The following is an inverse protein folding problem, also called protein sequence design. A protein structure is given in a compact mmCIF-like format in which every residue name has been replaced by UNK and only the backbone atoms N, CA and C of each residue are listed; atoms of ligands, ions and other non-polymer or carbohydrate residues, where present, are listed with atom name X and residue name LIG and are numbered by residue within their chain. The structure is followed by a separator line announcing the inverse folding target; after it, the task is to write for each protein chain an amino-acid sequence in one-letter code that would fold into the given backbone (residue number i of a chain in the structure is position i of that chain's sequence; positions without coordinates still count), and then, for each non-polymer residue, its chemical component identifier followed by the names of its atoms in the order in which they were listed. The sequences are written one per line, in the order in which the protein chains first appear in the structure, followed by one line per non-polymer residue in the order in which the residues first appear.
data_IF_397183535695
#
_entry.id   IF_397183535695
#
_cell.length_a   1.000
_cell.length_b   1.000
_cell.length_c   1.000
_cell.angle_alpha   90.00
_cell.angle_beta   90.00
_cell.angle_gamma   90.00
#
_symmetry.space_group_name_H-M   'P 1'
#
loop_
_entity.id
_entity.type
_entity.pdbx_description
1 polymer ?
#
# COMPACT_ATOMS: atom_id res chain seq x y z
N UNK A 1 13.14 -0.54 2.06
CA UNK A 1 13.69 -1.57 0.83
C UNK A 1 12.35 -2.22 0.57
N UNK A 2 11.07 -2.08 0.13
CA UNK A 2 10.02 -3.15 -0.03
C UNK A 2 10.19 -3.11 -1.20
N UNK A 3 10.52 -2.27 -2.46
CA UNK A 3 10.20 -2.26 -3.66
C UNK A 3 11.03 -3.24 -4.63
N UNK A 4 12.49 -3.53 -3.60
CA UNK A 4 13.64 -4.30 -4.02
C UNK A 4 12.93 -6.03 -3.62
N UNK A 5 12.19 -5.95 -3.05
CA UNK A 5 11.71 -7.49 -2.89
C UNK A 5 10.92 -8.26 -3.97
N UNK A 6 9.81 -7.38 -4.58
CA UNK A 6 8.78 -7.88 -5.78
C UNK A 6 9.53 -7.76 -6.88
N UNK A 7 10.44 -7.11 -7.43
CA UNK A 7 10.84 -7.07 -8.82
C UNK A 7 10.19 -6.01 -9.71
N UNK A 8 8.93 -5.31 -8.88
CA UNK A 8 8.35 -5.00 -9.55
C UNK A 8 8.11 -3.22 -9.29
N UNK A 9 7.52 -2.87 -10.10
CA UNK A 9 7.60 -1.11 -9.56
C UNK A 9 6.08 -0.73 -8.41
N UNK A 10 6.66 -0.26 -7.65
CA UNK A 10 4.52 -0.61 -7.21
C UNK A 10 3.68 0.22 -7.43
N UNK A 11 3.71 0.96 -8.72
CA UNK A 11 3.05 1.41 -10.04
C UNK A 11 2.21 0.25 -10.73
N UNK A 12 3.43 -0.67 -11.35
CA UNK A 12 2.58 -2.32 -11.95
C UNK A 12 1.92 -3.32 -11.35
N UNK A 13 2.08 -3.24 -9.79
CA UNK A 13 1.16 -4.21 -8.97
C UNK A 13 0.00 -4.17 -9.47
N UNK A 14 -0.56 -5.12 -9.40
CA UNK A 14 -2.28 -5.95 -9.48
C UNK A 14 -2.88 -5.31 -8.11
N UNK A 15 -4.14 -5.50 -8.33
CA UNK A 15 -4.63 -5.49 -6.97
C UNK A 15 -4.81 -6.05 -5.70
N UNK A 16 -4.35 -7.58 -6.17
CA UNK A 16 -3.98 -8.21 -4.86
C UNK A 16 -2.97 -8.19 -4.18
N UNK A 17 -1.91 -7.70 -5.26
CA UNK A 17 -0.19 -7.08 -4.42
C UNK A 17 -0.19 -5.97 -3.80
N UNK A 18 -1.46 -5.02 -4.45
CA UNK A 18 -1.27 -3.90 -3.73
C UNK A 18 -2.08 -3.95 -2.61
N UNK A 19 -2.89 -5.17 -2.29
CA UNK A 19 -3.71 -5.45 -1.04
C UNK A 19 -2.59 -5.96 0.37
N UNK A 20 -1.82 -6.47 -0.37
CA UNK A 20 -1.17 -7.55 0.49
C UNK A 20 0.22 -6.90 1.38
N UNK A 21 0.75 -5.90 -0.07
CA UNK A 21 1.39 -4.88 0.43
C UNK A 21 0.89 -4.12 1.80
N UNK A 22 0.13 -3.35 1.74
CA UNK A 22 -1.22 -2.10 2.63
C UNK A 22 -1.09 -3.17 3.59
N UNK A 23 -1.29 -4.20 3.70
CA UNK A 23 -1.56 -4.98 5.32
C UNK A 23 -0.26 -5.13 5.85
N UNK A 24 0.64 -5.50 5.25
CA UNK A 24 2.30 -5.72 5.67
C UNK A 24 3.12 -3.99 6.42
N UNK A 25 2.77 -3.06 5.58
CA UNK A 25 2.77 -1.51 6.03
C UNK A 25 2.17 -1.60 6.81
N UNK A 26 0.67 -2.02 7.24
CA UNK A 26 0.04 -1.81 8.67
C UNK A 26 0.15 -2.46 9.51
N UNK A 27 0.94 -3.68 9.56
CA UNK A 27 1.49 -4.49 10.73
C UNK A 27 2.18 -4.17 11.08
N UNK A 28 3.45 -2.98 10.40
CA UNK A 28 4.21 -2.65 10.24
C UNK A 28 4.09 -1.53 11.19
N UNK A 29 3.27 -1.08 11.68
CA UNK A 29 2.78 0.38 12.01
C UNK A 29 2.88 1.67 11.08
N UNK A 30 3.55 1.09 9.89
CA UNK A 30 3.75 2.12 8.90
C UNK A 30 3.06 3.16 7.94
N UNK A 31 1.38 2.51 8.60
CA UNK A 31 -0.11 3.54 8.31
C UNK A 31 -0.40 4.27 9.11
N UNK A 32 0.30 4.66 10.47
CA UNK A 32 -0.20 5.76 11.38
C UNK A 32 -0.43 6.96 11.25
N UNK A 33 0.16 7.48 9.70
CA UNK A 33 0.12 8.79 9.92
C UNK A 33 -0.98 8.75 8.74
N UNK A 34 -1.29 10.00 8.65
CA UNK A 34 -2.06 10.35 7.43
C UNK A 34 -0.70 11.25 6.40
N UNK A 35 -0.11 11.39 6.31
CA UNK A 35 1.03 11.81 5.47
C UNK A 35 1.64 10.32 4.66
N UNK A 36 1.47 9.50 5.64
CA UNK A 36 2.40 8.30 5.26
C UNK A 36 0.83 7.55 3.93
N UNK A 37 -0.11 7.67 4.05
CA UNK A 37 -1.41 7.34 3.23
C UNK A 37 -1.29 7.85 1.73
N UNK A 38 -0.66 8.89 1.86
CA UNK A 38 -0.79 10.21 0.68
C UNK A 38 0.53 9.73 -0.06
N UNK A 39 1.78 9.64 0.42
CA UNK A 39 2.98 8.93 -0.25
C UNK A 39 2.88 7.54 -0.50
N UNK A 40 2.15 6.40 0.12
CA UNK A 40 1.80 5.04 -0.62
C UNK A 40 0.69 5.52 -1.70
N UNK A 41 -0.14 6.30 -1.50
CA UNK A 41 -1.35 6.48 -2.67
C UNK A 41 -0.90 7.21 -4.11
N UNK A 42 0.45 7.48 -3.89
CA UNK A 42 1.25 8.02 -5.06
C UNK A 42 2.15 6.96 -5.98
N UNK A 43 2.83 6.53 -4.54
CA UNK A 43 3.25 5.46 -4.69
C UNK A 43 3.18 3.91 -5.63
N UNK A 44 1.94 3.88 -4.84
CA UNK A 44 0.67 3.05 -6.03
C UNK A 44 0.35 3.37 -6.82
N UNK A 45 0.33 4.58 -7.40
CA UNK A 45 -0.99 5.15 -8.14
C UNK A 45 -1.74 4.58 -8.21
N UNK A 46 -2.81 4.87 -7.47
CA UNK A 46 -4.22 5.03 -6.86
C UNK A 46 -4.66 5.74 -5.98
N UNK A 47 -6.36 5.77 -5.93
CA UNK A 47 -6.47 7.07 -5.10
C UNK A 47 -6.37 6.74 -3.49
N UNK A 48 -6.34 7.78 -2.57
CA UNK A 48 -6.26 7.66 -1.01
C UNK A 48 -7.19 6.67 -0.40
N UNK A 49 -8.76 6.83 -1.14
CA UNK A 49 -9.86 5.84 -1.08
C UNK A 49 -9.47 4.45 -1.02
N UNK A 50 -8.81 3.92 -2.22
CA UNK A 50 -8.53 2.92 -2.49
C UNK A 50 -7.72 2.11 -1.46
N UNK A 51 -6.44 3.03 -1.01
CA UNK A 51 -5.54 3.09 -0.20
C UNK A 51 -6.30 2.18 1.45
N UNK A 52 -7.73 3.55 1.39
CA UNK A 52 -8.28 3.08 3.03
C UNK A 52 -9.04 1.32 2.62
N UNK A 53 -9.59 1.41 1.58
CA UNK A 53 -10.12 0.35 1.19
C UNK A 53 -9.24 -0.90 1.47
N UNK A 54 -8.20 -1.28 0.73
CA UNK A 54 -7.62 -2.23 0.58
C UNK A 54 -6.85 -1.99 2.12
N UNK A 55 -6.22 -1.45 3.09
CA UNK A 55 -6.36 -1.09 4.29
C UNK A 55 -7.06 -1.45 5.17
N UNK A 56 -8.69 -1.46 4.95
CA UNK A 56 -9.67 -2.13 6.12
C UNK A 56 -10.16 -3.61 5.65
N UNK A 57 -9.41 -4.17 4.62
CA UNK A 57 -9.86 -5.81 4.20
C UNK A 57 -9.75 -6.13 5.19
N UNK A 58 -9.35 -6.50 6.44
CA UNK A 58 -9.28 -7.54 7.14
C UNK A 58 -10.36 -8.43 7.01
N UNK A 59 -10.43 -9.07 6.55
CA UNK A 59 -11.89 -10.56 5.97
C UNK A 59 -11.30 -11.85 6.18
#
# INVERSE_FOLDING_TARGET
QFAARLAATPRTLKAPARRVLLQELRGAGLLDMRRAMEIIAEHLGVSRAAVYTYARQEG
#
